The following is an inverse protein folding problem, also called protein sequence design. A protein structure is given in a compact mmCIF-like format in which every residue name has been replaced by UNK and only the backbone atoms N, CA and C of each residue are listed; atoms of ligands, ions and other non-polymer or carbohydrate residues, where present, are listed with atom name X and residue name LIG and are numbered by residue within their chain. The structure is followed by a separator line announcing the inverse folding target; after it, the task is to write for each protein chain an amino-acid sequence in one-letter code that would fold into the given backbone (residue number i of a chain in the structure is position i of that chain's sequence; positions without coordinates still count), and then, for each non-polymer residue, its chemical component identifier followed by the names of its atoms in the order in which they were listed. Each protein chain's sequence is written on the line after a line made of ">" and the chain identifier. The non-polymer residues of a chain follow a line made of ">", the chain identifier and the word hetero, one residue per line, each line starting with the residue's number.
data_IF_339365081507
#
_entry.id   IF_339365081507
#
_cell.length_a   1.000
_cell.length_b   1.000
_cell.length_c   1.000
_cell.angle_alpha   90.00
_cell.angle_beta   90.00
_cell.angle_gamma   90.00
#
_symmetry.space_group_name_H-M   'P 1'
#
loop_
_entity.id
_entity.type
_entity.pdbx_description
1 polymer ?
#
# COMPACT_ATOMS: atom_id res chain seq x y z
N UNK A 1 7.93 58.67 73.22
CA UNK A 1 8.91 57.53 72.72
C UNK A 1 7.96 56.46 72.26
N UNK A 2 6.70 56.23 70.93
CA UNK A 2 7.45 55.34 69.86
C UNK A 2 7.68 54.08 70.21
N UNK A 3 6.81 53.29 69.87
CA UNK A 3 6.88 51.99 69.15
C UNK A 3 5.99 51.82 68.21
N UNK A 4 5.61 52.20 66.58
CA UNK A 4 4.75 51.49 66.03
C UNK A 4 5.57 50.50 64.84
N UNK A 5 4.56 49.38 65.20
CA UNK A 5 5.09 47.89 64.13
C UNK A 5 4.52 47.96 62.70
N UNK A 6 5.32 48.02 61.87
CA UNK A 6 5.13 47.65 60.75
C UNK A 6 4.82 46.38 60.53
N UNK A 7 3.72 45.71 59.40
CA UNK A 7 4.08 44.80 59.07
C UNK A 7 5.09 44.12 57.62
N UNK A 8 5.75 43.34 58.23
CA UNK A 8 6.95 43.01 56.62
C UNK A 8 5.46 41.63 55.99
N UNK A 9 5.63 42.62 54.61
CA UNK A 9 5.02 42.08 53.60
C UNK A 9 5.79 41.21 52.42
N UNK A 10 5.92 39.80 52.94
CA UNK A 10 6.64 38.86 52.47
C UNK A 10 6.28 39.19 50.84
N UNK A 11 7.41 39.40 50.60
CA UNK A 11 6.85 39.03 48.29
C UNK A 11 7.27 37.50 48.17
N UNK A 12 6.29 36.43 47.45
CA UNK A 12 6.35 35.41 47.59
C UNK A 12 7.19 35.18 46.17
N UNK A 13 8.43 34.90 45.72
CA UNK A 13 9.03 34.62 44.56
C UNK A 13 8.56 33.55 43.86
N UNK A 14 7.98 33.48 43.21
CA UNK A 14 7.03 32.57 41.92
C UNK A 14 8.58 31.87 41.39
N UNK A 15 8.60 30.37 41.25
CA UNK A 15 9.77 29.95 40.66
C UNK A 15 9.43 29.80 39.38
N UNK A 16 10.48 30.47 38.81
CA UNK A 16 10.37 30.91 37.09
C UNK A 16 10.58 29.10 36.50
N UNK A 17 9.48 28.63 35.84
CA UNK A 17 9.11 27.74 35.20
C UNK A 17 10.26 27.35 33.88
N UNK A 18 11.32 26.78 34.07
CA UNK A 18 12.10 26.86 32.53
C UNK A 18 11.18 26.19 31.48
N UNK A 19 11.21 27.04 29.99
CA UNK A 19 10.66 26.72 29.01
C UNK A 19 10.96 25.17 28.67
N UNK A 20 10.21 24.00 28.80
CA UNK A 20 10.57 22.93 28.54
C UNK A 20 10.91 23.02 26.96
N UNK A 21 12.28 22.02 26.96
CA UNK A 21 12.88 22.60 25.28
C UNK A 21 12.10 22.01 24.23
N UNK A 22 11.60 22.13 23.27
CA UNK A 22 11.36 21.79 21.99
C UNK A 22 11.66 20.52 21.22
N UNK A 23 10.23 19.54 21.60
CA UNK A 23 10.38 18.00 21.10
C UNK A 23 10.73 18.01 19.66
N UNK A 24 11.05 17.11 19.24
CA UNK A 24 11.12 16.45 17.65
C UNK A 24 9.26 16.27 17.40
N UNK A 25 8.52 15.97 18.06
CA UNK A 25 7.26 15.91 17.17
C UNK A 25 6.30 16.93 17.21
N UNK A 26 6.94 17.73 17.97
CA UNK A 26 6.70 20.19 17.68
C UNK A 26 6.98 20.27 16.33
N UNK A 27 7.94 19.74 15.94
CA UNK A 27 8.76 20.23 14.84
C UNK A 27 8.68 19.19 13.28
N UNK A 28 8.54 18.61 13.59
CA UNK A 28 8.09 17.16 12.62
C UNK A 28 6.78 17.67 11.41
N UNK A 29 5.51 17.92 12.09
CA UNK A 29 4.95 18.57 11.01
C UNK A 29 5.55 19.63 10.18
N UNK A 30 6.40 20.90 10.55
CA UNK A 30 6.77 21.75 9.67
C UNK A 30 7.54 21.36 8.98
N UNK A 31 8.72 20.10 9.34
CA UNK A 31 9.31 19.74 8.22
C UNK A 31 9.26 18.94 7.25
N UNK A 32 8.19 18.31 7.32
CA UNK A 32 7.28 17.20 6.33
C UNK A 32 6.63 18.29 5.85
N UNK A 33 6.13 19.34 6.18
CA UNK A 33 5.04 20.20 5.23
C UNK A 33 5.53 20.90 4.28
N UNK A 34 7.04 21.77 5.27
CA UNK A 34 7.33 22.47 4.66
C UNK A 34 8.30 22.19 3.71
N UNK A 35 9.15 21.33 4.21
CA UNK A 35 10.72 20.72 3.53
C UNK A 35 10.65 19.74 3.15
N UNK A 36 9.54 18.43 2.98
CA UNK A 36 10.14 17.45 2.19
C UNK A 36 9.04 17.42 0.86
N UNK A 37 8.55 18.69 0.75
CA UNK A 37 7.99 18.34 -0.99
C UNK A 37 9.18 18.61 -1.64
N UNK A 38 10.51 19.27 -1.43
CA UNK A 38 11.48 19.37 -2.01
C UNK A 38 13.05 18.20 -1.82
N UNK A 39 12.91 17.88 -0.91
CA UNK A 39 14.01 17.01 0.55
C UNK A 39 13.71 15.88 0.30
N UNK A 40 13.40 14.63 -0.28
CA UNK A 40 13.19 13.91 -0.28
C UNK A 40 13.52 12.91 -0.90
N UNK A 41 13.53 11.68 -0.58
CA UNK A 41 13.96 10.64 -1.89
C UNK A 41 13.77 10.52 -2.79
N UNK A 42 12.74 10.75 -3.71
CA UNK A 42 12.02 11.12 -4.41
C UNK A 42 12.64 12.42 -5.37
N UNK A 43 13.03 13.42 -4.83
CA UNK A 43 13.41 14.53 -5.17
C UNK A 43 14.54 15.11 -4.09
N UNK A 44 15.67 15.21 -4.69
CA UNK A 44 16.86 15.72 -3.47
C UNK A 44 16.98 17.13 -4.14
N UNK A 45 16.30 17.84 -3.99
CA UNK A 45 17.16 19.49 -4.21
C UNK A 45 18.13 19.64 -3.44
N UNK A 46 19.16 20.97 -3.53
CA UNK A 46 20.03 20.97 -3.05
C UNK A 46 21.46 19.84 -2.47
N UNK A 47 20.95 18.90 -3.37
CA UNK A 47 21.45 17.33 -2.56
C UNK A 47 21.33 17.17 -1.17
N UNK A 48 19.92 17.73 -0.32
CA UNK A 48 19.43 18.00 0.86
C UNK A 48 19.16 16.84 1.07
N UNK A 49 18.63 15.56 1.51
CA UNK A 49 17.68 14.58 2.26
C UNK A 49 17.49 14.82 3.38
N UNK A 50 16.03 15.41 3.89
CA UNK A 50 15.63 15.47 4.83
C UNK A 50 14.93 14.37 5.73
N UNK A 51 14.71 12.82 4.80
CA UNK A 51 13.46 12.37 5.28
C UNK A 51 14.08 11.38 6.40
N UNK A 52 15.46 11.28 6.28
CA UNK A 52 16.28 10.69 7.40
C UNK A 52 17.29 11.23 8.20
N UNK A 53 17.82 10.80 10.06
CA UNK A 53 18.59 11.47 10.53
C UNK A 53 19.95 11.42 9.77
N UNK A 54 20.15 10.23 9.10
CA UNK A 54 21.57 10.30 8.04
C UNK A 54 21.41 11.32 7.30
N UNK A 55 20.60 11.50 6.49
CA UNK A 55 20.69 12.21 5.26
C UNK A 55 20.77 13.82 6.32
N UNK A 56 19.73 14.09 7.19
CA UNK A 56 19.72 15.48 7.55
C UNK A 56 21.09 15.74 8.47
N UNK A 57 21.91 14.98 8.87
CA UNK A 57 22.86 15.11 9.39
C UNK A 57 24.07 15.18 8.34
N UNK A 58 23.73 14.45 7.18
CA UNK A 58 25.00 14.92 6.21
C UNK A 58 25.23 16.20 5.67
N UNK A 59 24.01 16.47 5.58
CA UNK A 59 23.82 18.25 4.75
C UNK A 59 23.14 18.15 3.59
N UNK A 60 23.35 19.34 3.06
CA UNK A 60 23.39 19.33 1.29
C UNK A 60 24.67 20.09 0.72
N UNK A 61 24.49 20.63 -0.52
CA UNK A 61 25.35 21.11 -1.40
C UNK A 61 26.68 22.00 -0.79
N UNK A 62 25.73 22.84 0.15
CA UNK A 62 26.38 23.82 0.92
C UNK A 62 27.08 23.66 2.29
N UNK A 63 26.98 22.11 2.52
CA UNK A 63 27.59 21.58 4.12
C UNK A 63 26.22 21.78 5.17
N UNK A 64 26.58 21.63 6.28
CA UNK A 64 25.74 21.20 7.27
C UNK A 64 24.59 22.49 7.05
N UNK A 65 23.18 21.73 7.57
CA UNK A 65 22.09 22.46 7.41
C UNK A 65 21.96 23.08 8.63
N UNK A 66 22.52 22.34 10.03
CA UNK A 66 22.33 22.81 11.39
C UNK A 66 23.20 22.99 12.07
N UNK A 67 23.41 23.88 13.18
CA UNK A 67 24.55 23.73 14.21
C UNK A 67 24.17 23.54 15.26
N UNK A 68 24.18 22.31 16.00
CA UNK A 68 22.93 22.29 17.39
C UNK A 68 23.50 23.15 18.75
N UNK A 69 22.52 23.69 18.91
CA UNK A 69 22.38 24.71 20.33
C UNK A 69 22.90 26.28 19.23
N UNK A 70 22.87 26.00 18.09
CA UNK A 70 23.18 28.13 17.51
C UNK A 70 22.34 27.87 16.65
N UNK A 71 21.04 28.57 16.88
CA UNK A 71 19.99 28.47 15.77
C UNK A 71 20.26 29.81 14.76
N UNK A 72 21.19 30.37 15.20
CA UNK A 72 21.52 32.11 14.11
C UNK A 72 22.81 31.54 13.03
N UNK A 73 23.39 30.79 13.90
CA UNK A 73 24.44 29.83 12.53
C UNK A 73 23.73 29.28 11.49
N UNK A 74 22.29 28.33 12.20
CA UNK A 74 21.98 26.91 11.46
C UNK A 74 21.66 27.67 9.86
N UNK A 75 22.19 27.00 9.23
CA UNK A 75 21.68 27.50 7.85
C UNK A 75 20.34 27.02 7.72
N UNK A 76 19.39 26.26 7.79
CA UNK A 76 18.25 25.99 8.01
C UNK A 76 17.53 27.27 8.71
N UNK A 77 17.68 27.80 9.37
CA UNK A 77 17.20 28.79 10.30
C UNK A 77 17.18 30.08 9.47
N UNK A 78 18.35 30.51 8.43
CA UNK A 78 18.89 31.67 7.88
C UNK A 78 18.24 31.57 6.15
N UNK A 79 17.80 30.10 6.29
CA UNK A 79 16.85 29.95 4.52
C UNK A 79 15.47 30.12 5.03
N UNK A 80 14.99 29.90 5.91
CA UNK A 80 13.32 29.99 6.10
C UNK A 80 13.03 31.34 6.43
N UNK A 81 13.69 32.31 7.24
CA UNK A 81 13.29 33.41 7.26
C UNK A 81 14.34 34.84 6.13
N UNK A 82 14.25 34.14 4.97
CA UNK A 82 15.19 35.32 4.17
C UNK A 82 13.62 36.16 3.63
N UNK A 83 14.18 37.23 2.73
CA UNK A 83 12.93 38.34 2.35
C UNK A 83 11.97 37.25 0.93
N UNK A 84 11.16 37.55 1.14
CA UNK A 84 10.28 36.86 -0.08
C UNK A 84 10.61 36.23 -1.34
N UNK A 85 11.76 37.56 -1.66
CA UNK A 85 12.25 38.07 -3.24
C UNK A 85 14.02 37.06 -2.97
N UNK A 86 14.11 36.71 -2.27
CA UNK A 86 15.56 36.04 -1.89
C UNK A 86 15.76 34.62 -2.95
N UNK A 87 16.71 34.47 -3.52
CA UNK A 87 16.30 33.11 -4.30
C UNK A 87 16.87 31.84 -3.08
N UNK A 88 17.62 32.07 -2.57
CA UNK A 88 17.92 31.23 -1.37
C UNK A 88 16.56 31.19 -0.47
N UNK A 89 15.91 31.62 -0.43
CA UNK A 89 14.49 31.52 0.39
C UNK A 89 13.60 30.10 0.29
N UNK A 90 13.82 29.63 1.74
CA UNK A 90 13.49 27.59 1.26
C UNK A 90 12.47 28.16 2.68
N UNK A 91 11.05 27.42 2.15
CA UNK A 91 10.46 26.76 0.82
C UNK A 91 10.08 28.45 -0.04
N UNK A 92 10.53 27.98 -1.38
CA UNK A 92 10.49 28.96 -2.60
C UNK A 92 8.63 29.04 -2.88
N UNK A 93 8.38 28.06 -2.77
CA UNK A 93 6.80 28.30 -2.70
C UNK A 93 6.20 28.25 -1.30
N UNK A 94 5.37 29.59 -1.33
CA UNK A 94 4.84 29.70 0.18
C UNK A 94 5.51 30.83 1.16
N UNK A 95 6.40 31.83 0.76
CA UNK A 95 6.85 32.30 1.36
C UNK A 95 7.77 32.34 2.57
N UNK A 96 8.64 33.23 3.51
CA UNK A 96 9.22 32.74 4.78
C UNK A 96 8.14 32.01 5.46
N UNK A 97 8.64 31.27 6.76
CA UNK A 97 8.15 30.59 7.59
C UNK A 97 7.61 31.09 8.65
N UNK A 98 6.21 31.18 8.54
CA UNK A 98 5.15 31.94 10.00
C UNK A 98 6.28 32.25 11.03
N UNK A 99 5.87 32.98 11.93
CA UNK A 99 6.98 33.47 13.44
C UNK A 99 6.56 32.56 14.38
N UNK A 100 5.49 31.60 14.16
CA UNK A 100 5.29 30.09 15.34
C UNK A 100 5.67 29.62 14.93
N UNK A 101 6.11 28.70 13.48
CA UNK A 101 7.17 27.90 12.95
C UNK A 101 8.05 27.98 12.82
N UNK A 102 8.88 28.95 12.51
CA UNK A 102 10.50 29.44 12.65
C UNK A 102 10.30 29.32 14.92
N UNK A 103 9.76 29.76 15.00
CA UNK A 103 9.68 29.82 16.97
C UNK A 103 10.31 28.46 16.79
N UNK A 104 9.51 27.17 16.50
CA UNK A 104 9.32 26.10 16.97
C UNK A 104 11.12 26.00 15.75
N UNK A 105 11.52 26.12 15.44
CA UNK A 105 12.66 25.37 14.77
C UNK A 105 14.46 26.00 15.22
N UNK A 106 13.91 27.25 15.60
CA UNK A 106 14.95 27.84 16.65
C UNK A 106 15.11 27.41 17.71
N UNK A 107 14.10 26.81 18.67
CA UNK A 107 13.72 26.61 19.62
C UNK A 107 14.55 24.57 19.71
N UNK A 108 14.05 24.04 18.85
CA UNK A 108 14.57 22.61 18.67
C UNK A 108 16.04 22.88 18.13
N UNK A 109 16.40 23.50 17.31
CA UNK A 109 17.74 23.66 17.20
C UNK A 109 18.77 24.55 18.63
N UNK A 110 17.97 25.38 19.07
CA UNK A 110 18.80 25.76 20.52
C UNK A 110 19.14 24.11 21.12
N UNK A 111 17.73 23.49 21.48
CA UNK A 111 17.33 22.49 22.06
C UNK A 111 18.83 21.62 21.58
N UNK A 112 19.57 21.38 20.34
CA UNK A 112 20.71 20.52 19.90
C UNK A 112 20.45 19.54 18.75
N UNK A 113 18.90 19.90 18.24
CA UNK A 113 17.67 19.33 17.56
C UNK A 113 18.06 18.12 17.68
N UNK A 114 17.45 17.16 18.83
CA UNK A 114 17.14 15.91 19.16
C UNK A 114 16.31 15.30 17.94
N UNK A 115 16.75 13.96 17.34
CA UNK A 115 16.17 13.37 16.58
C UNK A 115 16.25 11.74 16.74
N UNK A 116 14.45 11.68 17.17
CA UNK A 116 14.44 10.24 17.50
C UNK A 116 15.04 9.02 16.98
N UNK A 117 16.17 7.46 17.88
CA UNK A 117 16.26 6.78 17.09
C UNK A 117 15.63 6.25 15.60
N UNK A 118 15.71 5.75 14.55
CA UNK A 118 14.96 5.36 13.68
C UNK A 118 13.92 6.61 12.81
N UNK A 119 13.82 7.48 13.56
CA UNK A 119 12.61 8.45 12.93
C UNK A 119 12.48 8.76 11.34
N UNK A 120 12.33 8.49 10.64
CA UNK A 120 11.72 8.59 9.43
C UNK A 120 10.91 9.91 9.22
N UNK A 121 10.88 10.59 8.18
CA UNK A 121 10.27 11.90 8.20
C UNK A 121 9.03 11.65 6.39
N UNK A 122 7.66 11.42 6.56
CA UNK A 122 7.70 11.47 5.24
C UNK A 122 6.82 12.95 4.85
N UNK A 123 6.36 13.05 3.31
CA UNK A 123 5.81 14.43 2.87
C UNK A 123 4.21 14.59 3.29
N UNK A 124 3.91 15.86 3.96
CA UNK A 124 2.70 15.89 4.29
C UNK A 124 2.20 17.20 3.85
N UNK A 125 0.96 17.16 3.31
CA UNK A 125 0.37 18.44 3.09
C UNK A 125 -0.01 19.45 3.59
N UNK A 126 0.61 20.84 3.23
CA UNK A 126 0.17 21.66 3.86
C UNK A 126 -1.22 22.38 4.80
N UNK A 127 -2.59 21.43 3.89
CA UNK A 127 -3.53 21.88 4.96
C UNK A 127 -4.19 20.10 5.34
N UNK A 128 -3.05 19.47 5.52
CA UNK A 128 -3.00 18.18 6.51
C UNK A 128 -4.11 18.76 8.26
N UNK A 129 -5.04 18.39 8.11
CA UNK A 129 -5.82 18.40 9.10
C UNK A 129 -5.64 17.41 10.13
N UNK A 130 -5.05 17.60 11.42
CA UNK A 130 -4.74 16.41 12.31
C UNK A 130 -5.50 15.83 12.35
N UNK A 131 -6.23 14.61 11.79
CA UNK A 131 -6.70 13.44 11.99
C UNK A 131 -7.76 13.57 13.53
N UNK A 132 -6.85 13.39 14.55
CA UNK A 132 -7.28 13.22 15.63
C UNK A 132 -8.12 14.98 16.57
N UNK A 133 -7.52 16.14 15.87
CA UNK A 133 -8.06 17.35 16.20
C UNK A 133 -9.74 17.59 15.75
N UNK A 134 -9.64 17.34 14.55
CA UNK A 134 -10.61 17.50 13.71
C UNK A 134 -11.53 16.37 14.21
N UNK A 135 -11.51 15.08 14.57
CA UNK A 135 -11.92 13.97 14.97
C UNK A 135 -12.92 14.54 16.54
N UNK A 136 -12.03 14.98 17.04
CA UNK A 136 -12.43 15.56 18.80
C UNK A 136 -13.29 16.73 18.45
N UNK A 137 -13.56 17.97 17.48
CA UNK A 137 -13.90 18.65 17.22
C UNK A 137 -15.58 18.51 16.45
N UNK A 138 -15.82 16.96 16.16
CA UNK A 138 -16.97 16.51 15.53
C UNK A 138 -17.28 15.51 16.63
N UNK A 139 -16.92 15.25 17.66
CA UNK A 139 -17.61 14.23 18.42
C UNK A 139 -18.54 14.64 19.17
N UNK A 140 -18.90 15.81 19.69
CA UNK A 140 -20.50 16.47 19.95
C UNK A 140 -21.18 15.95 19.01
N UNK A 141 -21.02 15.94 17.90
CA UNK A 141 -22.36 15.94 16.45
C UNK A 141 -21.91 14.17 16.48
N UNK A 142 -21.40 12.86 16.88
CA UNK A 142 -21.44 11.96 17.03
C UNK A 142 -22.53 11.01 17.18
N UNK A 143 -23.66 10.41 16.22
CA UNK A 143 -25.00 9.88 16.29
C UNK A 143 -24.88 8.55 15.98
N UNK A 144 -23.88 7.93 15.62
CA UNK A 144 -23.62 6.64 15.64
C UNK A 144 -22.24 5.88 15.23
N UNK A 145 -22.24 4.69 15.88
CA UNK A 145 -21.08 4.06 16.16
C UNK A 145 -21.32 2.51 15.16
N UNK A 146 -20.60 2.04 14.36
CA UNK A 146 -20.61 0.64 13.54
C UNK A 146 -19.12 -0.19 13.34
N UNK A 147 -19.05 -1.86 13.48
CA UNK A 147 -18.23 -2.30 13.37
C UNK A 147 -18.62 -3.03 11.88
N UNK A 148 -17.49 -3.29 11.37
CA UNK A 148 -17.32 -4.17 9.94
C UNK A 148 -16.17 -5.40 10.20
N UNK A 149 -17.01 -6.40 9.88
CA UNK A 149 -17.82 -6.97 9.06
C UNK A 149 -18.97 -6.88 10.67
N UNK A 150 -20.45 -6.85 10.40
CA UNK A 150 -21.11 -6.77 11.19
C UNK A 150 -21.25 -7.86 11.94
N UNK A 151 -20.84 -9.32 11.67
CA UNK A 151 -21.01 -10.29 12.33
C UNK A 151 -19.46 -10.92 11.79
N UNK A 152 -18.74 -11.75 12.57
CA UNK A 152 -17.45 -12.76 12.20
C UNK A 152 -17.45 -13.96 12.52
N UNK A 153 -17.49 -15.26 11.68
CA UNK A 153 -17.13 -16.44 11.96
C UNK A 153 -16.14 -17.04 11.86
N UNK A 154 -15.25 -17.64 12.28
CA UNK A 154 -14.14 -18.25 12.44
C UNK A 154 -13.94 -19.50 12.57
N UNK A 155 -13.78 -19.95 11.25
CA UNK A 155 -13.47 -21.49 10.89
C UNK A 155 -12.67 -22.65 10.64
N UNK A 156 -11.55 -21.84 10.90
CA UNK A 156 -10.01 -22.69 11.10
C UNK A 156 -9.03 -21.75 11.48
N UNK A 157 -7.99 -22.39 11.97
CA UNK A 157 -7.23 -21.97 12.60
C UNK A 157 -6.34 -20.76 11.61
N UNK A 158 -6.84 -20.96 10.29
CA UNK A 158 -6.15 -19.98 8.94
C UNK A 158 -6.83 -19.12 8.93
N UNK A 159 -7.90 -18.89 9.41
CA UNK A 159 -9.11 -17.79 9.35
C UNK A 159 -8.70 -16.64 10.12
N UNK A 160 -8.79 -15.50 9.61
CA UNK A 160 -8.38 -14.54 10.39
C UNK A 160 -9.52 -12.92 9.44
N UNK A 161 -9.77 -12.28 10.56
CA UNK A 161 -11.29 -10.94 10.00
C UNK A 161 -10.46 -9.75 10.28
N UNK A 162 -10.19 -8.53 9.83
CA UNK A 162 -10.29 -7.41 9.71
C UNK A 162 -10.94 -6.52 10.21
N UNK A 163 -10.98 -5.71 11.06
CA UNK A 163 -12.54 -4.92 11.78
C UNK A 163 -12.04 -3.51 11.43
N UNK A 164 -13.15 -2.85 11.16
CA UNK A 164 -13.15 -1.44 11.04
C UNK A 164 -14.03 -0.97 11.74
N UNK A 165 -14.28 0.36 12.20
CA UNK A 165 -14.80 1.00 12.91
C UNK A 165 -15.23 2.29 12.16
N UNK A 166 -16.55 2.76 11.97
CA UNK A 166 -17.14 3.60 11.29
C UNK A 166 -18.17 4.87 12.38
N UNK A 167 -17.55 5.90 12.05
CA UNK A 167 -18.33 6.71 12.96
C UNK A 167 -19.81 7.36 12.14
N UNK A 168 -20.62 7.69 12.23
CA UNK A 168 -21.88 9.11 11.56
C UNK A 168 -21.99 9.65 12.52
N UNK A 169 -21.85 10.87 11.84
CA UNK A 169 -21.97 12.45 12.86
C UNK A 169 -23.67 12.46 12.11
N UNK A 170 -23.96 13.85 13.07
CA UNK A 170 -25.58 14.69 12.51
C UNK A 170 -26.06 15.11 11.16
N UNK A 171 -24.55 15.21 10.67
CA UNK A 171 -24.39 15.97 9.35
C UNK A 171 -24.55 15.08 8.17
N UNK A 172 -24.87 13.34 9.02
CA UNK A 172 -24.52 13.20 7.80
C UNK A 172 -23.54 12.09 7.37
N UNK A 173 -22.00 13.06 7.63
CA UNK A 173 -20.74 12.22 7.61
C UNK A 173 -20.48 11.00 7.98
N UNK A 174 -19.99 10.12 7.44
CA UNK A 174 -19.21 8.78 7.99
C UNK A 174 -17.76 9.34 8.21
N UNK A 175 -16.66 8.56 8.73
CA UNK A 175 -15.29 8.49 8.94
C UNK A 175 -14.97 7.18 9.54
N UNK A 176 -13.92 6.52 9.10
CA UNK A 176 -13.24 5.49 9.76
C UNK A 176 -12.60 6.12 10.55
N UNK A 177 -13.04 5.97 12.22
CA UNK A 177 -12.24 6.09 13.39
C UNK A 177 -11.80 4.63 14.29
N UNK A 178 -11.30 3.77 13.36
CA UNK A 178 -10.55 2.54 13.91
C UNK A 178 -9.60 2.50 14.60
N UNK A 179 -8.64 3.70 14.46
CA UNK A 179 -7.70 4.34 14.92
C UNK A 179 -7.85 5.19 15.86
N UNK A 180 -8.87 5.39 16.88
CA UNK A 180 -9.23 6.61 17.47
C UNK A 180 -10.53 5.60 18.17
N UNK A 181 -11.04 4.83 18.16
CA UNK A 181 -11.88 3.54 18.83
C UNK A 181 -10.85 3.09 19.90
N UNK A 182 -11.19 3.56 21.04
CA UNK A 182 -11.15 2.47 22.20
C UNK A 182 -11.54 0.41 21.74
N UNK A 183 -11.23 0.14 21.60
CA UNK A 183 -11.59 -1.78 20.96
C UNK A 183 -10.78 -2.44 21.69
N UNK A 184 -11.94 -3.66 22.33
CA UNK A 184 -11.77 -4.50 23.45
C UNK A 184 -12.47 -5.96 22.88
N UNK A 185 -11.48 -6.82 22.57
CA UNK A 185 -12.48 -8.74 22.98
C UNK A 185 -12.92 -8.46 24.37
N UNK A 186 -14.32 -9.02 24.62
CA UNK A 186 -15.09 -9.17 25.75
C UNK A 186 -13.86 -10.32 26.28
N UNK A 187 -14.18 -11.40 25.51
CA UNK A 187 -13.70 -12.59 26.32
C UNK A 187 -11.72 -13.05 25.39
N UNK A 188 -11.16 -12.47 26.10
CA UNK A 188 -9.74 -12.78 25.11
C UNK A 188 -9.41 -14.69 25.30
N UNK A 189 -9.89 -15.45 25.79
CA UNK A 189 -9.30 -16.38 25.87
C UNK A 189 -10.16 -17.68 24.38
N UNK A 190 -11.05 -16.96 24.07
CA UNK A 190 -11.96 -17.35 22.86
C UNK A 190 -11.10 -16.53 20.96
N UNK A 191 -11.11 -15.63 21.20
CA UNK A 191 -10.48 -14.67 20.18
C UNK A 191 -9.69 -13.44 20.57
N UNK A 192 -8.60 -13.28 20.21
CA UNK A 192 -7.64 -12.35 19.95
C UNK A 192 -7.76 -10.70 18.65
N UNK A 193 -7.33 -9.91 19.40
CA UNK A 193 -7.32 -8.65 18.35
C UNK A 193 -5.51 -8.61 17.95
N UNK A 194 -4.89 -9.14 16.86
CA UNK A 194 -3.42 -8.47 16.82
C UNK A 194 -3.78 -6.94 15.92
N UNK A 195 -3.80 -5.29 16.18
CA UNK A 195 -3.87 -4.72 15.79
C UNK A 195 -5.30 -4.92 15.62
N UNK A 196 -5.73 -4.64 14.63
CA UNK A 196 -7.45 -4.42 13.85
C UNK A 196 -7.42 -5.94 12.96
N UNK A 197 -6.82 -6.78 13.45
CA UNK A 197 -6.87 -8.41 13.32
C UNK A 197 -7.30 -9.33 13.99
N UNK A 198 -8.91 -9.84 13.93
CA UNK A 198 -9.17 -10.78 14.50
C UNK A 198 -8.56 -12.18 13.97
N UNK A 199 -8.47 -13.19 15.18
CA UNK A 199 -7.61 -13.45 14.97
C UNK A 199 -8.62 -15.26 16.57
N UNK A 200 -8.98 -16.78 15.93
CA UNK A 200 -9.11 -17.52 17.03
C UNK A 200 -8.17 -17.65 18.04
N UNK A 201 -8.18 -17.87 19.71
CA UNK A 201 -7.35 -18.41 20.42
C UNK A 201 -7.51 -19.72 20.66
N UNK A 202 -8.98 -20.18 20.95
CA UNK A 202 -9.99 -21.00 21.69
C UNK A 202 -10.43 -22.23 19.97
N UNK A 203 -10.50 -23.55 20.41
CA UNK A 203 -11.28 -24.21 19.32
C UNK A 203 -12.55 -24.22 18.84
N UNK A 204 -13.10 -24.14 20.06
CA UNK A 204 -14.65 -23.50 19.43
C UNK A 204 -15.05 -22.34 20.55
N UNK A 205 -16.16 -21.45 20.65
CA UNK A 205 -16.17 -20.44 21.95
C UNK A 205 -17.38 -19.38 20.67
N UNK A 206 -17.92 -18.35 21.70
CA UNK A 206 -18.74 -17.11 21.26
C UNK A 206 -17.73 -15.98 22.03
N UNK A 207 -17.52 -14.99 21.67
CA UNK A 207 -17.13 -13.68 22.07
C UNK A 207 -17.77 -12.65 21.50
N UNK A 208 -17.43 -11.04 21.66
CA UNK A 208 -17.78 -9.65 21.59
C UNK A 208 -16.80 -9.06 21.37
N UNK A 209 -16.71 -8.20 19.84
CA UNK A 209 -15.46 -6.86 20.08
C UNK A 209 -16.42 -5.91 20.27
N UNK A 210 -16.14 -5.13 21.36
CA UNK A 210 -16.58 -3.90 21.84
C UNK A 210 -15.61 -2.30 21.17
N UNK A 211 -16.60 -1.87 20.41
CA UNK A 211 -15.99 -0.65 20.16
C UNK A 211 -16.35 0.69 20.83
N UNK A 212 -15.38 1.62 21.42
CA UNK A 212 -15.85 2.63 22.02
C UNK A 212 -15.52 4.23 21.44
N UNK A 213 -16.27 5.38 21.21
CA UNK A 213 -16.29 6.37 21.04
C UNK A 213 -17.20 7.61 21.51
N UNK A 214 -16.73 8.72 22.01
CA UNK A 214 -17.35 10.11 22.56
C UNK A 214 -18.64 9.41 22.92
N UNK A 215 -18.69 8.25 24.12
CA UNK A 215 -19.63 7.78 24.98
C UNK A 215 -20.75 7.08 24.24
N UNK A 216 -20.69 6.58 22.78
CA UNK A 216 -21.71 5.30 22.65
C UNK A 216 -20.33 4.40 22.28
N UNK A 217 -20.67 2.96 22.08
CA UNK A 217 -20.64 1.31 22.08
C UNK A 217 -21.14 0.99 20.63
N UNK A 218 -20.03 0.03 19.98
CA UNK A 218 -20.62 -0.91 18.89
C UNK A 218 -20.19 -2.26 19.53
N UNK A 219 -20.94 -3.03 18.99
CA UNK A 219 -20.56 -4.87 19.23
C UNK A 219 -20.36 -5.46 17.71
N UNK A 220 -19.58 -6.28 18.03
CA UNK A 220 -19.82 -7.20 17.13
C UNK A 220 -19.54 -8.57 17.38
N UNK A 221 -20.66 -9.26 17.46
CA UNK A 221 -20.33 -10.92 17.99
C UNK A 221 -19.41 -11.48 16.81
N UNK A 222 -18.67 -12.26 17.58
CA UNK A 222 -17.68 -13.24 16.94
C UNK A 222 -17.94 -14.92 17.25
N UNK A 223 -17.81 -15.47 16.63
CA UNK A 223 -18.19 -16.74 16.70
C UNK A 223 -17.09 -17.68 16.27
N UNK A 224 -16.26 -18.65 17.19
CA UNK A 224 -15.22 -19.55 16.68
C UNK A 224 -15.57 -21.00 16.57
N UNK A 225 -15.57 -21.86 15.71
CA UNK A 225 -16.20 -22.75 15.57
C UNK A 225 -15.06 -24.28 15.56
N UNK A 226 -13.89 -23.84 14.74
CA UNK A 226 -13.25 -24.90 14.54
C UNK A 226 -11.49 -24.19 14.65
N UNK A 227 -11.25 -23.27 15.16
CA UNK A 227 -10.43 -22.10 15.23
C UNK A 227 -8.92 -23.08 15.38
N UNK A 228 -9.02 -24.06 16.14
CA UNK A 228 -7.34 -24.93 16.48
C UNK A 228 -7.34 -26.16 15.24
N UNK A 229 -7.96 -26.38 14.48
CA UNK A 229 -8.00 -26.85 13.24
C UNK A 229 -7.49 -26.17 12.23
N UNK A 230 -6.17 -26.71 11.76
CA UNK A 230 -6.04 -26.32 10.53
C UNK A 230 -6.96 -26.99 8.89
N UNK A 231 -6.77 -25.91 8.46
CA UNK A 231 -7.53 -26.63 7.03
C UNK A 231 -6.45 -27.05 5.88
N UNK A 232 -6.46 -27.57 5.32
CA UNK A 232 -5.72 -28.10 4.24
C UNK A 232 -5.56 -26.77 3.15
N UNK A 233 -4.72 -26.80 2.54
CA UNK A 233 -4.32 -25.57 1.93
C UNK A 233 -4.69 -25.28 0.65
N UNK A 234 -5.11 -24.97 0.36
CA UNK A 234 -6.35 -24.57 -1.00
C UNK A 234 -5.46 -23.80 -2.38
N UNK A 235 -5.69 -24.26 -3.50
CA UNK A 235 -5.26 -23.83 -4.58
C UNK A 235 -5.87 -22.08 -4.86
N UNK A 236 -6.82 -21.83 -4.67
CA UNK A 236 -8.19 -21.14 -4.90
C UNK A 236 -7.48 -19.77 -3.93
N UNK A 237 -7.45 -19.69 -2.65
CA UNK A 237 -7.40 -19.11 -1.37
C UNK A 237 -6.27 -18.88 -1.21
N UNK A 238 -4.95 -19.74 -1.01
CA UNK A 238 -3.60 -19.73 -0.59
C UNK A 238 -2.59 -19.74 -1.56
N UNK A 239 -2.84 -20.61 -2.60
CA UNK A 239 -1.71 -20.30 -4.09
C UNK A 239 -1.50 -19.59 -4.58
N UNK A 240 -2.75 -19.34 -5.30
CA UNK A 240 -3.55 -18.13 -6.41
C UNK A 240 -3.01 -16.60 -5.77
N UNK A 241 -3.12 -16.74 -4.71
CA UNK A 241 -2.69 -14.93 -4.17
C UNK A 241 -1.62 -14.63 -4.67
N UNK A 242 -0.85 -15.60 -4.02
CA UNK A 242 0.75 -15.62 -3.98
C UNK A 242 1.19 -15.31 -5.13
N UNK A 243 0.73 -15.91 -6.56
CA UNK A 243 0.91 -15.48 -7.50
C UNK A 243 0.81 -13.94 -7.92
N UNK A 244 -0.54 -13.22 -7.31
CA UNK A 244 -0.73 -12.05 -7.77
C UNK A 244 -0.28 -11.40 -6.85
N UNK A 245 0.20 -11.66 -5.45
CA UNK A 245 1.14 -10.70 -4.31
C UNK A 245 2.55 -10.65 -4.91
N UNK A 246 2.76 -11.87 -5.38
CA UNK A 246 4.17 -11.80 -5.88
C UNK A 246 4.47 -11.60 -7.56
N UNK A 247 3.82 -11.08 -8.00
CA UNK A 247 4.14 -10.60 -9.14
C UNK A 247 4.23 -11.99 -10.24
N UNK A 248 3.94 -13.07 -10.05
CA UNK A 248 4.18 -14.16 -11.38
C UNK A 248 3.12 -13.75 -12.55
N UNK A 249 2.02 -13.50 -12.22
CA UNK A 249 0.88 -13.71 -12.93
C UNK A 249 0.48 -12.26 -13.26
N UNK A 250 0.99 -11.27 -13.20
CA UNK A 250 1.03 -9.95 -14.01
C UNK A 250 1.13 -10.00 -15.52
N UNK A 251 0.42 -8.69 -16.69
CA UNK A 251 0.68 -8.54 -17.83
C UNK A 251 2.05 -8.72 -18.21
N UNK A 252 3.21 -8.30 -17.25
CA UNK A 252 4.79 -7.86 -18.11
C UNK A 252 5.37 -9.51 -17.78
N UNK A 253 4.73 -10.50 -17.04
CA UNK A 253 5.69 -11.57 -16.91
C UNK A 253 4.40 -12.97 -17.36
N UNK A 254 4.63 -13.89 -16.85
CA UNK A 254 2.91 -14.93 -17.16
C UNK A 254 1.53 -14.63 -17.31
N UNK A 255 2.14 -13.69 -16.44
CA UNK A 255 0.36 -13.14 -16.76
C UNK A 255 0.12 -12.48 -18.29
N UNK A 256 1.06 -12.14 -18.79
CA UNK A 256 0.96 -11.30 -19.99
C UNK A 256 -0.12 -12.63 -21.42
N UNK A 257 -0.72 -12.18 -22.49
CA UNK A 257 -1.32 -13.01 -23.09
C UNK A 257 -0.92 -14.20 -23.81
N UNK A 258 0.15 -13.78 -24.11
CA UNK A 258 1.17 -14.69 -24.34
C UNK A 258 1.77 -15.85 -23.53
N UNK A 259 2.08 -15.39 -22.22
CA UNK A 259 2.72 -16.53 -21.34
C UNK A 259 4.47 -15.70 -21.45
N UNK A 260 5.48 -16.32 -21.09
CA UNK A 260 6.65 -16.26 -20.74
C UNK A 260 7.29 -17.33 -20.71
N UNK A 261 8.23 -17.66 -22.01
CA UNK A 261 8.90 -18.65 -22.18
C UNK A 261 8.18 -20.54 -22.27
N UNK A 262 6.56 -20.23 -23.16
CA UNK A 262 5.59 -21.18 -23.08
C UNK A 262 5.10 -20.92 -21.38
N UNK A 263 5.69 -20.77 -21.08
CA UNK A 263 4.56 -20.77 -18.93
C UNK A 263 3.13 -19.71 -19.55
N UNK A 264 2.16 -19.87 -19.38
CA UNK A 264 1.46 -18.83 -18.87
C UNK A 264 0.28 -19.16 -17.66
N UNK A 265 0.41 -17.75 -17.06
CA UNK A 265 -0.91 -17.99 -15.88
C UNK A 265 -1.98 -16.83 -16.61
N UNK A 266 -3.51 -16.87 -15.68
CA UNK A 266 -4.17 -15.99 -16.19
C UNK A 266 -3.79 -14.65 -15.62
N UNK A 267 -4.32 -13.39 -16.13
CA UNK A 267 -3.73 -12.18 -15.46
C UNK A 267 -4.68 -12.06 -14.21
N UNK A 268 -4.07 -11.83 -13.05
CA UNK A 268 -4.37 -11.81 -11.96
C UNK A 268 -5.13 -12.31 -10.97
N UNK A 269 -5.19 -13.96 -11.98
CA UNK A 269 -5.88 -15.47 -11.37
C UNK A 269 -7.21 -14.78 -11.76
N UNK A 270 -7.88 -14.48 -12.95
CA UNK A 270 -9.37 -14.39 -13.15
C UNK A 270 -9.34 -15.71 -13.79
N UNK A 271 -8.47 -16.99 -14.11
CA UNK A 271 -9.02 -18.32 -14.52
C UNK A 271 -8.15 -18.95 -14.04
N UNK A 272 -8.44 -19.57 -12.26
CA UNK A 272 -8.08 -20.73 -11.29
C UNK A 272 -7.96 -22.17 -11.98
N UNK A 273 -9.11 -22.52 -12.58
CA UNK A 273 -9.14 -23.76 -12.64
C UNK A 273 -8.21 -24.06 -14.55
N UNK A 274 -8.21 -23.08 -15.03
CA UNK A 274 -7.01 -23.17 -15.80
C UNK A 274 -5.38 -22.91 -15.34
N UNK A 275 -5.33 -22.23 -14.85
CA UNK A 275 -4.05 -22.14 -14.06
C UNK A 275 -3.78 -23.06 -13.47
N UNK A 276 -4.46 -24.02 -12.86
CA UNK A 276 -4.01 -25.31 -11.82
C UNK A 276 -3.63 -26.32 -12.70
N UNK A 277 -4.67 -26.05 -13.96
CA UNK A 277 -3.89 -27.26 -15.24
C UNK A 277 -2.55 -26.80 -15.99
N UNK A 278 -2.17 -25.82 -16.05
CA UNK A 278 -0.94 -25.24 -16.74
C UNK A 278 -0.03 -25.35 -15.59
N UNK A 279 -0.24 -25.00 -14.18
CA UNK A 279 1.00 -25.42 -13.11
C UNK A 279 0.94 -27.17 -13.28
N UNK A 280 0.23 -28.04 -13.28
CA UNK A 280 0.15 -29.32 -13.25
C UNK A 280 0.74 -30.35 -14.10
N UNK A 281 -0.35 -30.01 -15.19
CA UNK A 281 -0.21 -30.92 -16.33
C UNK A 281 0.27 -30.33 -17.58
N UNK A 282 0.33 -29.49 -17.99
CA UNK A 282 1.00 -29.20 -19.60
C UNK A 282 2.65 -29.11 -19.65
N UNK A 283 3.21 -29.52 -18.91
CA UNK A 283 4.56 -29.73 -18.84
C UNK A 283 4.87 -30.80 -17.15
N UNK A 284 4.25 -31.74 -16.69
CA UNK A 284 4.37 -32.46 -15.52
C UNK A 284 5.75 -32.79 -15.30
N UNK A 285 6.37 -32.58 -13.96
CA UNK A 285 7.78 -32.82 -13.29
C UNK A 285 8.39 -31.81 -13.64
N UNK A 286 8.13 -30.81 -14.97
CA UNK A 286 9.39 -29.57 -15.02
C UNK A 286 8.88 -28.59 -14.07
N UNK A 287 7.42 -28.11 -13.38
CA UNK A 287 6.99 -27.17 -12.84
C UNK A 287 6.86 -27.79 -11.42
N UNK A 288 6.35 -28.35 -11.40
CA UNK A 288 6.16 -28.80 -9.54
C UNK A 288 6.90 -30.26 -9.87
N UNK A 289 7.64 -30.20 -8.64
CA UNK A 289 8.47 -31.55 -8.12
C UNK A 289 7.62 -32.49 -6.89
N UNK A 290 6.65 -33.57 -6.80
CA UNK A 290 5.96 -33.81 -6.29
C UNK A 290 6.94 -34.52 -4.80
N UNK A 291 7.99 -35.06 -5.26
CA UNK A 291 9.16 -35.98 -4.66
C UNK A 291 9.84 -35.01 -3.51
N UNK A 292 10.13 -33.50 -4.38
CA UNK A 292 11.06 -32.87 -3.53
C UNK A 292 10.42 -31.57 -3.91
N UNK A 293 9.40 -31.05 -3.37
CA UNK A 293 8.78 -29.88 -3.26
C UNK A 293 9.87 -28.19 -3.70
N UNK A 294 10.75 -28.43 -2.89
CA UNK A 294 11.39 -26.93 -3.03
C UNK A 294 12.55 -26.94 -4.25
N UNK A 295 12.61 -28.57 -4.84
CA UNK A 295 13.80 -28.20 -6.13
C UNK A 295 12.31 -28.29 -7.57
N UNK A 296 10.92 -27.83 -7.05
CA UNK A 296 10.31 -27.36 -8.19
C UNK A 296 11.05 -26.38 -8.67
N UNK A 297 10.81 -26.01 -10.36
CA UNK A 297 11.58 -24.94 -10.49
C UNK A 297 10.53 -23.53 -10.39
N UNK A 298 9.33 -24.29 -9.94
CA UNK A 298 8.20 -22.71 -9.63
C UNK A 298 8.95 -22.01 -8.48
N UNK A 299 9.19 -22.93 -7.64
CA UNK A 299 9.53 -22.34 -6.21
C UNK A 299 11.10 -21.87 -6.59
N UNK A 300 12.08 -22.63 -6.83
CA UNK A 300 13.59 -22.20 -6.72
C UNK A 300 13.67 -20.69 -7.86
N UNK A 301 12.78 -20.59 -8.94
CA UNK A 301 12.64 -19.33 -9.50
C UNK A 301 11.79 -18.35 -8.69
N UNK A 302 11.15 -18.85 -8.06
CA UNK A 302 10.03 -16.96 -7.19
C UNK A 302 11.33 -16.82 -6.06
N UNK A 303 12.04 -17.72 -5.59
CA UNK A 303 12.77 -17.85 -4.41
C UNK A 303 14.48 -16.86 -4.31
N UNK A 304 14.35 -17.39 -5.85
CA UNK A 304 16.14 -16.69 -6.43
C UNK A 304 17.06 -17.58 -6.48
N UNK A 305 17.48 -18.66 -6.20
CA UNK A 305 17.98 -20.09 -6.22
C UNK A 305 18.56 -20.56 -7.95
N UNK A 306 17.75 -20.24 -8.56
CA UNK A 306 18.00 -20.20 -10.11
C UNK A 306 17.57 -19.03 -10.64
N UNK A 307 18.70 -18.88 -11.82
CA UNK A 307 18.19 -17.24 -12.36
C UNK A 307 17.04 -17.50 -13.15
N UNK A 308 16.64 -16.57 -13.07
CA UNK A 308 15.47 -15.88 -13.47
C UNK A 308 14.75 -14.48 -14.24
N UNK A 309 14.41 -14.06 -15.57
CA UNK A 309 13.92 -12.64 -15.78
C UNK A 309 13.69 -12.00 -15.05
N UNK A 310 12.44 -12.89 -13.72
CA UNK A 310 11.93 -12.06 -12.96
C UNK A 310 12.68 -11.52 -11.71
N UNK A 311 13.87 -11.83 -11.56
CA UNK A 311 14.60 -11.99 -10.47
C UNK A 311 13.78 -12.91 -9.60
N UNK A 312 14.45 -12.37 -8.28
CA UNK A 312 13.67 -13.13 -6.62
C UNK A 312 12.39 -12.15 -6.24
N UNK A 313 11.35 -13.08 -6.36
CA UNK A 313 9.95 -12.26 -6.01
C UNK A 313 10.14 -12.35 -4.82
N UNK A 314 10.07 -13.54 -3.85
CA UNK A 314 10.06 -13.32 -2.31
C UNK A 314 11.30 -14.32 -1.13
N UNK A 315 11.24 -13.69 -0.04
CA UNK A 315 12.36 -14.66 0.45
C UNK A 315 12.01 -15.90 0.86
N UNK A 316 12.93 -17.15 1.03
CA UNK A 316 12.45 -18.45 0.87
C UNK A 316 12.05 -18.64 2.02
N UNK A 317 11.72 -18.39 3.32
CA UNK A 317 11.40 -17.96 4.76
C UNK A 317 9.75 -17.67 4.89
N UNK A 318 9.66 -17.23 3.58
CA UNK A 318 8.23 -16.56 3.88
C UNK A 318 6.75 -17.07 3.71
N UNK A 319 5.99 -16.64 3.73
CA UNK A 319 4.48 -16.75 4.00
C UNK A 319 4.21 -17.56 2.90
N UNK A 320 4.39 -16.44 1.72
CA UNK A 320 3.46 -17.09 0.32
C UNK A 320 4.85 -18.52 -0.20
N UNK A 321 6.57 -18.62 -0.33
CA UNK A 321 6.88 -19.63 0.20
C UNK A 321 6.43 -21.07 0.65
N UNK A 322 5.83 -20.57 1.90
CA UNK A 322 5.44 -21.99 2.84
C UNK A 322 3.88 -22.38 2.51
N UNK A 323 3.14 -21.35 1.84
CA UNK A 323 2.11 -21.73 1.36
C UNK A 323 2.25 -22.50 0.03
N UNK A 324 3.44 -22.63 -0.93
CA UNK A 324 3.46 -22.85 -2.19
C UNK A 324 3.86 -24.46 -2.08
N UNK A 325 5.20 -24.96 -1.19
CA UNK A 325 5.55 -25.80 -0.88
C UNK A 325 4.68 -26.76 -0.01
N UNK A 326 3.57 -26.16 0.85
CA UNK A 326 2.98 -27.27 1.62
C UNK A 326 1.97 -27.38 0.55
N UNK A 327 1.14 -26.61 -0.14
CA UNK A 327 0.53 -26.95 -1.22
C UNK A 327 1.11 -28.02 -2.45
N UNK A 328 2.17 -27.91 -2.86
CA UNK A 328 3.50 -29.31 -3.13
C UNK A 328 3.33 -30.39 -2.42
N UNK A 329 3.62 -30.73 -1.51
CA UNK A 329 4.14 -31.44 -0.43
C UNK A 329 2.40 -32.10 -0.12
N UNK A 330 1.57 -31.68 -0.18
CA UNK A 330 0.15 -32.51 -0.08
C UNK A 330 -0.27 -33.16 -1.76
N UNK A 331 0.22 -33.04 -2.20
CA UNK A 331 0.58 -33.39 -4.00
C UNK A 331 -0.19 -32.82 -4.81
N UNK A 332 0.03 -31.17 -4.49
CA UNK A 332 -0.59 -30.16 -5.73
C UNK A 332 -1.98 -30.56 -5.92
N UNK A 333 -2.85 -30.90 -4.93
CA UNK A 333 -3.95 -31.07 -5.21
C UNK A 333 -5.19 -30.05 -5.82
N UNK A 334 -5.97 -30.32 -6.77
CA UNK A 334 -7.19 -28.93 -6.85
C UNK A 334 -8.05 -28.64 -5.36
N UNK A 335 -8.75 -28.01 -5.40
CA UNK A 335 -9.60 -26.95 -4.38
C UNK A 335 -10.32 -28.34 -4.68
N UNK A 336 -11.16 -28.51 -2.96
CA UNK A 336 -12.73 -29.32 -3.35
C UNK A 336 -13.74 -28.44 -3.86
N UNK A 337 -14.81 -29.08 -4.35
CA UNK A 337 -16.14 -28.74 -4.97
C UNK A 337 -16.65 -27.13 -3.73
N UNK A 338 -16.97 -27.48 -2.62
CA UNK A 338 -17.26 -26.40 -1.40
C UNK A 338 -16.24 -25.35 -1.03
N UNK A 339 -15.19 -25.10 -1.53
CA UNK A 339 -14.24 -23.89 -1.55
C UNK A 339 -15.13 -22.80 -1.50
N UNK A 340 -15.20 -21.70 -0.51
CA UNK A 340 -15.55 -20.84 -0.34
C UNK A 340 -15.75 -19.79 -1.49
N UNK A 341 -16.91 -19.64 -2.17
CA UNK A 341 -16.50 -18.51 -3.48
C UNK A 341 -16.97 -17.20 -3.28
N UNK A 342 -16.22 -16.23 -3.85
CA UNK A 342 -16.84 -14.50 -3.53
C UNK A 342 -18.02 -14.61 -4.64
N UNK A 343 -19.06 -14.10 -3.89
CA UNK A 343 -20.10 -14.24 -4.38
C UNK A 343 -20.57 -12.52 -4.38
N UNK A 344 -19.53 -12.19 -4.10
CA UNK A 344 -19.22 -10.10 -4.33
C UNK A 344 -18.67 -9.56 -3.84
N UNK A 345 -18.32 -8.29 -4.24
CA UNK A 345 -17.86 -7.32 -3.59
C UNK A 345 -18.55 -6.04 -3.48
N UNK A 346 -18.74 -5.50 -2.03
CA UNK A 346 -19.12 -4.17 -1.74
C UNK A 346 -18.11 -3.38 -1.69
N UNK A 347 -18.38 -1.69 -2.06
CA UNK A 347 -17.03 -0.83 -1.87
C UNK A 347 -17.97 -0.34 -0.64
N UNK A 348 -17.67 0.19 0.81
CA UNK A 348 -18.28 0.74 1.74
C UNK A 348 -18.23 2.40 1.41
N UNK A 349 -18.92 2.99 1.29
CA UNK A 349 -18.93 4.86 1.01
C UNK A 349 -19.54 4.27 -0.60
N UNK A 350 -20.94 3.85 -0.56
CA UNK A 350 -21.86 4.27 -1.48
C UNK A 350 -21.61 5.58 -1.90
N UNK A 351 -21.86 6.76 -1.42
CA UNK A 351 -22.10 8.13 -1.84
C UNK A 351 -20.67 9.25 -0.89
N UNK A 352 -19.43 9.79 -1.88
CA UNK A 352 -18.95 10.51 -1.24
C UNK A 352 -19.33 12.23 -1.11
N UNK A 353 -19.45 12.86 -0.15
CA UNK A 353 -19.45 13.94 0.41
C UNK A 353 -18.40 14.63 0.02
N UNK A 354 -17.59 15.68 -1.27
CA UNK A 354 -16.45 16.34 -0.62
C UNK A 354 -17.02 18.48 -0.33
N UNK A 355 -15.97 18.66 0.35
CA UNK A 355 -16.66 19.99 0.89
C UNK A 355 -15.73 20.44 -0.57
N UNK A 356 -17.05 21.18 -0.91
CA UNK A 356 -16.33 22.41 -2.11
C UNK A 356 -15.31 23.20 -1.73
N UNK A 357 -14.16 23.00 -2.13
CA UNK A 357 -13.79 24.05 -1.64
C UNK A 357 -14.48 25.71 -2.66
N UNK A 358 -14.84 26.55 -2.11
CA UNK A 358 -15.30 27.47 -2.58
C UNK A 358 -13.99 28.31 -3.63
N UNK A 359 -13.73 27.66 -4.41
CA UNK A 359 -12.64 28.86 -5.50
C UNK A 359 -13.40 30.43 -5.61
N UNK A 360 -12.63 31.25 -5.42
CA UNK A 360 -13.21 32.71 -5.57
C UNK A 360 -13.93 32.82 -6.99
N UNK A 361 -15.44 32.93 -6.72
CA UNK A 361 -15.78 32.76 -8.55
C UNK A 361 -15.21 34.03 -9.22
N UNK A 362 -14.67 33.37 -10.06
CA UNK A 362 -14.21 34.20 -11.49
C UNK A 362 -15.76 34.56 -11.97
N UNK A 363 -15.51 36.21 -11.99
CA UNK A 363 -17.15 36.71 -12.72
C UNK A 363 -17.80 35.93 -13.01
N UNK A 364 -19.49 36.10 -13.44
CA UNK A 364 -20.75 35.65 -14.41
C UNK A 364 -20.19 35.78 -15.63
N UNK A 365 -20.14 34.35 -16.11
CA UNK A 365 -20.45 34.90 -17.93
C UNK A 365 -21.61 35.16 -17.84
N UNK A 366 -21.84 36.18 -19.17
CA UNK A 366 -22.85 37.33 -19.66
C UNK A 366 -23.90 35.93 -19.90
N UNK A 367 -25.17 36.59 -20.00
CA UNK A 367 -26.32 35.42 -20.85
C UNK A 367 -25.65 35.48 -22.82
N UNK A 368 -25.32 34.53 -23.20
CA UNK A 368 -25.30 34.28 -24.44
C UNK A 368 -26.67 34.52 -25.22
N UNK A 369 -27.03 35.54 -25.79
CA UNK A 369 -28.01 35.64 -26.82
C UNK A 369 -28.06 34.86 -27.95
N UNK A 370 -28.87 34.04 -28.87
CA UNK A 370 -28.51 33.37 -30.00
C UNK A 370 -29.06 34.49 -31.39
N UNK A 371 -27.77 34.63 -31.23
CA UNK A 371 -27.57 35.16 -33.26
C UNK A 371 -28.05 34.32 -34.14
N UNK A 372 -29.13 34.03 -34.97
CA UNK A 372 -29.01 32.88 -36.11
C UNK A 372 -28.37 33.67 -37.15
N UNK A 373 -27.02 32.84 -38.08
CA UNK A 373 -26.47 33.55 -39.30
C UNK A 373 -27.55 33.03 -40.34
N UNK A 374 -28.02 33.92 -41.33
CA UNK A 374 -28.36 33.79 -42.38
C UNK A 374 -26.95 33.52 -43.79
N UNK A 375 -27.83 32.65 -44.68
CA UNK A 375 -27.20 32.32 -45.65
C UNK A 375 -27.13 32.42 -46.83
N UNK A 376 -25.59 32.85 -47.01
CA UNK A 376 -24.73 32.70 -48.34
C UNK A 376 -23.54 31.88 -48.55
N UNK A 377 -23.96 30.59 -49.55
CA UNK A 377 -22.50 30.16 -50.42
C UNK A 377 -22.33 30.50 -51.21
N UNK A 378 -20.77 30.39 -51.99
CA UNK A 378 -20.53 29.61 -52.33
C UNK A 378 -18.75 29.32 -52.37
N UNK A 379 -18.94 27.70 -52.50
CA UNK A 379 -17.26 27.03 -52.62
C UNK A 379 -16.00 26.99 -52.26
N UNK A 380 -16.01 25.86 -51.65
CA UNK A 380 -14.80 24.91 -52.08
C UNK A 380 -14.22 23.98 -51.35
N UNK A 381 -14.58 22.64 -51.60
CA UNK A 381 -13.57 21.29 -50.92
C UNK A 381 -13.00 21.46 -49.75
N UNK A 382 -12.75 20.65 -49.28
CA UNK A 382 -12.99 18.82 -49.30
C UNK A 382 -13.32 17.63 -48.24
N UNK A 383 -13.84 16.70 -48.21
CA UNK A 383 -14.61 15.98 -47.36
C UNK A 383 -13.29 14.66 -46.96
N UNK A 384 -13.96 14.62 -45.68
CA UNK A 384 -13.34 12.89 -44.91
C UNK A 384 -14.38 12.06 -44.56
N UNK A 385 -14.97 10.93 -45.50
CA UNK A 385 -15.78 10.08 -44.73
C UNK A 385 -15.59 9.06 -43.46
N UNK A 386 -16.76 9.32 -43.05
CA UNK A 386 -17.75 8.68 -41.57
C UNK A 386 -18.42 7.78 -42.57
N UNK A 387 -18.25 6.16 -43.00
CA UNK A 387 -19.11 5.15 -42.55
C UNK A 387 -19.97 4.72 -41.87
N UNK A 388 -21.08 4.84 -41.68
CA UNK A 388 -21.77 4.29 -40.54
C UNK A 388 -23.18 3.10 -41.48
N UNK A 389 -22.87 1.97 -41.34
CA UNK A 389 -23.83 0.85 -41.58
C UNK A 389 -24.62 0.51 -40.86
N UNK A 390 -26.19 0.57 -41.15
CA UNK A 390 -27.46 0.17 -40.50
C UNK A 390 -27.27 -1.98 -40.31
N UNK A 391 -28.09 -1.79 -39.43
CA UNK A 391 -28.18 -3.27 -39.74
C UNK A 391 -29.35 -4.33 -40.14
N UNK A 392 -29.23 -5.09 -40.05
CA UNK A 392 -30.58 -6.39 -40.79
C UNK A 392 -31.01 -7.31 -40.53
N UNK A 393 -31.74 -7.19 -40.03
CA UNK A 393 -32.74 -8.85 -38.54
C UNK A 393 -32.56 -10.04 -39.33
N UNK A 394 -32.50 -10.77 -38.41
CA UNK A 394 -32.48 -12.18 -38.93
C UNK A 394 -32.99 -13.31 -37.25
N UNK A 395 -33.94 -13.79 -36.96
CA UNK A 395 -34.23 -14.36 -35.53
C UNK A 395 -34.22 -15.66 -35.62
N UNK A 396 -34.10 -16.57 -34.47
CA UNK A 396 -34.22 -17.86 -33.87
C UNK A 396 -33.00 -18.66 -34.07
N UNK A 397 -33.54 -19.89 -33.31
CA UNK A 397 -33.33 -19.85 -31.48
C UNK A 397 -32.47 -21.46 -31.33
N UNK A 398 -32.40 -21.21 -30.33
CA UNK A 398 -32.05 -22.52 -29.19
C UNK A 398 -31.94 -23.86 -30.23
N UNK A 399 -30.75 -24.93 -29.24
CA UNK A 399 -30.93 -25.94 -28.57
C UNK A 399 -30.09 -26.85 -28.74
N UNK A 400 -29.42 -27.27 -27.28
CA UNK A 400 -28.74 -28.99 -27.39
C UNK A 400 -29.41 -29.79 -26.56
N UNK A 401 -29.12 -31.23 -27.13
CA UNK A 401 -28.22 -31.61 -26.18
C UNK A 401 -27.01 -33.21 -26.08
N UNK A 402 -26.03 -33.08 -25.40
CA UNK A 402 -26.04 -34.61 -24.95
C UNK A 402 -25.41 -35.82 -26.35
N UNK A 403 -24.53 -36.02 -25.93
CA UNK A 403 -24.14 -37.82 -25.51
C UNK A 403 -23.08 -39.02 -26.66
N UNK A 404 -22.08 -39.53 -26.06
CA UNK A 404 -21.36 -40.60 -26.32
C UNK A 404 -20.24 -40.64 -27.10
N UNK A 405 -18.83 -41.15 -26.37
CA UNK A 405 -17.99 -41.75 -27.58
C UNK A 405 -18.45 -43.06 -27.31
N UNK A 406 -17.23 -43.89 -27.51
CA UNK A 406 -16.18 -44.13 -28.40
C UNK A 406 -16.14 -45.05 -29.41
N UNK A 407 -14.80 -44.90 -30.56
CA UNK A 407 -14.11 -45.94 -31.48
C UNK A 407 -13.06 -45.94 -31.34
N UNK A 408 -12.13 -46.74 -31.18
CA UNK A 408 -10.91 -47.04 -31.33
C UNK A 408 -10.35 -47.28 -32.66
N UNK A 409 -8.87 -46.40 -32.80
CA UNK A 409 -8.26 -47.14 -33.32
C UNK A 409 -6.64 -46.69 -33.94
N UNK A 410 -5.51 -46.72 -33.52
CA UNK A 410 -4.33 -46.32 -33.93
C UNK A 410 -3.53 -48.05 -34.59
N UNK A 411 -2.52 -47.80 -34.95
CA UNK A 411 -1.80 -46.87 -35.78
C UNK A 411 -1.46 -46.67 -37.51
N UNK A 412 -0.22 -45.42 -37.63
CA UNK A 412 0.34 -45.78 -38.70
C UNK A 412 1.50 -44.31 -38.75
N UNK A 413 2.92 -45.15 -38.65
CA UNK A 413 3.71 -44.07 -39.06
C UNK A 413 3.84 -43.35 -40.01
N UNK A 414 4.53 -42.11 -40.67
CA UNK A 414 5.88 -42.37 -41.49
C UNK A 414 6.20 -41.05 -41.37
N UNK A 415 7.53 -40.50 -41.99
CA UNK A 415 8.65 -40.03 -41.36
C UNK A 415 8.66 -38.87 -42.42
N UNK A 416 9.43 -38.00 -42.23
CA UNK A 416 10.30 -36.80 -42.68
C UNK A 416 9.19 -35.56 -43.24
N UNK A 417 9.71 -34.04 -43.23
CA UNK A 417 10.39 -33.37 -43.51
C UNK A 417 10.93 -31.86 -42.88
N UNK A 418 12.03 -31.32 -42.59
CA UNK A 418 12.26 -30.28 -42.58
C UNK A 418 13.28 -29.84 -44.08
N UNK A 419 13.52 -28.55 -44.03
CA UNK A 419 13.90 -27.61 -43.47
C UNK A 419 13.49 -25.91 -44.41
N UNK A 420 13.99 -25.02 -44.40
CA UNK A 420 15.47 -24.73 -44.14
C UNK A 420 15.63 -23.10 -43.25
N UNK A 421 16.87 -23.32 -42.68
CA UNK A 421 17.68 -22.35 -41.81
C UNK A 421 18.09 -21.39 -42.31
N UNK A 422 17.93 -20.18 -41.79
CA UNK A 422 18.54 -18.69 -42.49
C UNK A 422 19.68 -18.08 -41.13
N UNK A 423 20.71 -18.34 -41.98
CA UNK A 423 21.92 -18.21 -41.33
C UNK A 423 22.33 -16.68 -41.33
N UNK A 424 22.91 -16.26 -40.14
CA UNK A 424 23.98 -15.33 -39.85
C UNK A 424 24.09 -15.04 -38.42
N UNK A 425 25.67 -15.21 -38.57
CA UNK A 425 26.51 -14.69 -37.58
C UNK A 425 27.96 -13.88 -38.56
N UNK A 426 28.75 -13.00 -37.83
CA UNK A 426 30.05 -13.45 -37.47
C UNK A 426 30.42 -12.80 -36.16
N UNK A 427 31.46 -13.46 -35.57
CA UNK A 427 31.80 -12.77 -34.86
C UNK A 427 32.51 -11.40 -34.61
N UNK A 428 33.14 -11.83 -32.84
CA UNK A 428 34.56 -11.27 -32.49
C UNK A 428 34.21 -11.35 -31.30
N UNK A 429 36.18 -11.91 -30.82
CA UNK A 429 35.76 -12.40 -29.96
C UNK A 429 36.46 -10.89 -28.38
N UNK A 430 37.06 -11.52 -27.26
CA UNK A 430 37.59 -10.99 -26.53
C UNK A 430 37.79 -12.00 -24.79
N UNK A 431 38.46 -12.03 -24.63
CA UNK A 431 39.34 -13.23 -23.90
C UNK A 431 38.82 -13.23 -22.09
N UNK A 432 38.71 -14.70 -21.49
CA UNK A 432 38.62 -14.27 -20.31
C UNK A 432 39.83 -14.29 -19.39
N UNK A 433 40.27 -13.31 -18.41
CA UNK A 433 40.90 -13.56 -17.32
C UNK A 433 41.52 -14.13 -16.10
N UNK A 434 41.77 -14.94 -15.95
CA UNK A 434 42.05 -15.79 -14.90
C UNK A 434 42.05 -14.93 -13.85
N UNK A 435 41.99 -15.39 -12.56
CA UNK A 435 42.25 -15.00 -11.15
C UNK A 435 41.71 -16.32 -10.20
N UNK A 436 41.89 -16.97 -9.70
CA UNK A 436 42.34 -17.39 -8.45
C UNK A 436 43.52 -17.43 -7.95
N UNK A 437 44.09 -18.05 -6.64
CA UNK A 437 43.16 -17.64 -5.34
C UNK A 437 44.08 -16.97 -3.90
N UNK A 438 43.74 -16.43 -3.16
CA UNK A 438 44.18 -15.89 -1.94
C UNK A 438 43.73 -16.48 -0.92
N UNK A 439 44.28 -17.87 -0.62
CA UNK A 439 43.66 -18.73 1.39
C UNK A 439 44.43 -17.93 1.94
N UNK A 440 42.91 -17.30 3.01
CA UNK A 440 43.04 -17.59 4.78
C UNK A 440 41.79 -18.63 5.17
N UNK A 441 43.04 -19.64 5.87
CA UNK A 441 42.35 -20.65 7.01
C UNK A 441 43.28 -19.33 8.79
N UNK A 442 42.03 -19.51 9.14
CA UNK A 442 42.67 -20.00 10.93
C UNK A 442 41.13 -19.25 11.69
N UNK A 443 40.26 -20.22 11.84
CA UNK A 443 40.43 -20.17 13.19
C UNK A 443 39.69 -19.88 14.62
N UNK A 444 38.49 -20.12 15.06
CA UNK A 444 37.78 -19.66 16.30
C UNK A 444 38.38 -20.55 17.67
N UNK A 445 38.31 -19.56 18.83
CA UNK A 445 37.25 -19.80 19.33
C UNK A 445 36.11 -18.75 19.04
#
# INVERSE_FOLDING_TARGET
>A
MSCRLLPFLLLALAPLRALEPVSFEQVRPVLETRCLECHNPDKVKGKLLMSTQAGFLKGGANGPIIEPGQPDRSELVKRVHLPKDHEDLMPPKGGPLPPAELALLRGWVAAGAPWPAGATLAPRAKDAVDPKADLALKLPSLEKLEIFPPVVTIESKRDFHRIVVFATFKDATTRDVTAFAAIKVADPKVAELNGYTLQAVADAGHTEVTATLGGLSAKLPVTVKDGAKDRPVSFRLDVMPVFLRGGCNQGGCHGAARGKDGFRLSLFGMDPNGDYVRLTREMVGRRINLAIPEESTLVEKAVGTVPHSGNKLYEPDSAYNRNILEWIAHGAKDDAPDVAQVTGIEVYRRRSCSKGRRRPSRSPCGPLTPTAPTATSPTSRCSCPTTTRSPRSGRMAMSAPATAAPRSSSPASMSSASPPRCSSSPRASSTPGQRRPSSITSTAP
#
